data_IF_559073084474
#
_entry.id   IF_559073084474
#
_cell.length_a   1.000
_cell.length_b   1.000
_cell.length_c   1.000
_cell.angle_alpha   90.00
_cell.angle_beta   90.00
_cell.angle_gamma   90.00
#
_symmetry.space_group_name_H-M   'P 1'
#
loop_
_entity.id
_entity.type
_entity.pdbx_description
1 polymer ?
#
# COMPACT_ATOMS: atom_id res chain seq x y z
N UNK A 1 39.18 -42.54 12.65
CA UNK A 1 39.14 -41.50 10.48
C UNK A 1 37.78 -41.44 9.93
N UNK A 2 36.69 -42.50 10.11
CA UNK A 2 35.67 -42.40 9.44
C UNK A 2 34.50 -41.38 9.84
N UNK A 3 34.46 -41.29 10.78
CA UNK A 3 33.87 -40.63 12.14
C UNK A 3 33.97 -39.21 11.62
N UNK A 4 35.00 -38.30 11.66
CA UNK A 4 35.72 -36.92 11.57
C UNK A 4 35.55 -37.29 9.93
N UNK A 5 35.72 -37.53 8.87
CA UNK A 5 35.45 -37.56 8.08
C UNK A 5 33.52 -37.06 7.71
N UNK A 6 32.95 -37.93 8.46
CA UNK A 6 31.47 -37.42 8.21
C UNK A 6 31.22 -36.17 9.04
N UNK A 7 32.04 -35.90 10.50
CA UNK A 7 31.66 -35.08 11.10
C UNK A 7 31.73 -33.82 10.27
N UNK A 8 33.06 -33.50 9.32
CA UNK A 8 33.60 -32.23 8.61
C UNK A 8 32.80 -32.18 7.36
N UNK A 9 31.99 -33.05 6.81
CA UNK A 9 31.31 -33.33 5.49
C UNK A 9 29.76 -32.65 5.99
N UNK A 10 29.54 -33.25 7.13
CA UNK A 10 28.27 -32.74 7.50
C UNK A 10 28.01 -31.15 7.81
N UNK A 11 28.96 -31.04 8.74
CA UNK A 11 29.51 -29.35 8.79
C UNK A 11 29.49 -28.56 7.36
N UNK A 12 30.27 -29.22 6.43
CA UNK A 12 30.40 -28.29 5.53
C UNK A 12 29.11 -28.14 4.52
N UNK A 13 28.08 -29.73 4.75
CA UNK A 13 26.76 -29.61 3.78
C UNK A 13 25.83 -28.49 4.77
N UNK A 14 25.71 -27.97 5.96
CA UNK A 14 25.15 -27.47 6.68
C UNK A 14 25.71 -26.19 6.58
N UNK A 15 26.84 -25.77 6.47
CA UNK A 15 27.11 -24.22 6.06
C UNK A 15 26.77 -23.88 4.71
N UNK A 16 27.22 -24.97 3.31
CA UNK A 16 26.59 -24.37 2.08
C UNK A 16 24.88 -24.11 2.34
N UNK A 17 23.93 -25.10 3.01
CA UNK A 17 22.42 -24.79 3.37
C UNK A 17 22.37 -24.00 3.94
N UNK A 18 23.24 -23.17 5.15
CA UNK A 18 22.75 -21.81 5.62
C UNK A 18 23.28 -20.78 4.50
N UNK A 19 24.79 -20.79 3.99
CA UNK A 19 24.63 -20.01 3.09
C UNK A 19 23.68 -19.61 1.37
N UNK A 20 23.10 -21.05 1.12
CA UNK A 20 21.82 -21.25 0.12
C UNK A 20 20.86 -20.55 1.23
N UNK A 21 20.35 -20.17 2.31
CA UNK A 21 19.02 -19.85 2.21
C UNK A 21 19.01 -18.55 2.96
N UNK A 22 20.12 -17.88 3.03
CA UNK A 22 20.79 -16.59 3.10
C UNK A 22 20.87 -16.05 1.68
N UNK A 23 21.24 -16.89 0.55
CA UNK A 23 20.98 -16.25 -0.15
C UNK A 23 19.61 -16.04 -0.70
N UNK A 24 18.69 -17.12 -0.61
CA UNK A 24 17.45 -16.91 -1.16
C UNK A 24 16.26 -15.68 -0.32
N UNK A 25 17.08 -15.65 0.85
CA UNK A 25 16.31 -14.78 1.62
C UNK A 25 16.55 -13.31 1.24
N UNK A 26 18.10 -12.94 0.76
CA UNK A 26 18.46 -11.82 0.19
C UNK A 26 17.49 -11.44 -1.14
N UNK A 27 17.40 -12.78 -1.75
CA UNK A 27 16.96 -12.95 -3.35
C UNK A 27 15.41 -12.65 -3.04
N UNK A 28 14.64 -12.39 -2.25
CA UNK A 28 13.31 -12.89 -1.56
C UNK A 28 13.24 -10.78 -1.34
N UNK A 29 13.65 -10.97 -0.47
CA UNK A 29 14.42 -9.56 0.18
C UNK A 29 14.49 -8.31 -0.67
N UNK A 30 15.29 -8.99 -2.25
CA UNK A 30 15.97 -7.88 -3.30
C UNK A 30 14.42 -7.66 -4.20
N UNK A 31 13.41 -9.03 -4.38
CA UNK A 31 12.14 -8.53 -5.26
C UNK A 31 11.46 -7.73 -4.38
N UNK A 32 11.42 -8.01 -3.28
CA UNK A 32 10.29 -7.48 -2.59
C UNK A 32 10.35 -5.72 -2.32
N UNK A 33 11.54 -5.17 -2.16
CA UNK A 33 12.57 -3.84 -2.58
C UNK A 33 11.78 -3.69 -3.59
N UNK A 34 12.15 -4.17 -4.55
CA UNK A 34 12.21 -3.93 -6.11
C UNK A 34 10.57 -3.65 -6.73
N UNK A 35 9.85 -4.58 -5.94
CA UNK A 35 8.20 -4.17 -6.44
C UNK A 35 7.99 -3.16 -5.49
N UNK A 36 8.09 -3.43 -4.57
CA UNK A 36 7.96 -1.59 -3.86
C UNK A 36 8.31 -0.64 -4.30
N UNK A 37 9.92 -0.43 -4.53
CA UNK A 37 10.02 0.87 -5.64
C UNK A 37 8.98 0.88 -6.43
N UNK A 38 8.89 -0.24 -7.13
CA UNK A 38 8.10 -0.40 -8.22
C UNK A 38 6.04 0.50 -8.06
N UNK A 39 5.97 0.02 -7.19
CA UNK A 39 4.72 0.49 -6.61
C UNK A 39 4.61 1.82 -6.29
N UNK A 40 5.55 2.01 -5.53
CA UNK A 40 5.99 3.60 -5.42
C UNK A 40 5.82 4.40 -6.45
N UNK A 41 6.64 4.02 -7.62
CA UNK A 41 6.84 4.53 -9.16
C UNK A 41 5.26 4.66 -9.45
N UNK A 42 4.77 3.58 -9.40
CA UNK A 42 3.07 3.10 -10.24
C UNK A 42 2.23 4.51 -9.63
N UNK A 43 2.71 4.68 -8.16
CA UNK A 43 1.69 5.58 -7.22
C UNK A 43 1.84 7.42 -7.94
N UNK A 44 3.02 7.56 -8.13
CA UNK A 44 3.57 8.92 -8.70
C UNK A 44 3.17 8.82 -9.91
N UNK A 45 3.19 8.04 -10.98
CA UNK A 45 3.31 8.27 -12.41
C UNK A 45 3.04 6.87 -13.05
N UNK A 46 1.61 6.61 -13.04
CA UNK A 46 1.07 5.41 -13.51
C UNK A 46 0.89 5.35 -14.61
N UNK A 47 1.22 6.33 -15.75
CA UNK A 47 1.51 5.73 -16.97
C UNK A 47 2.61 5.65 -17.37
N UNK A 48 3.64 6.36 -17.00
CA UNK A 48 4.94 6.10 -17.00
C UNK A 48 5.06 4.63 -16.46
N UNK A 49 4.81 4.29 -15.21
CA UNK A 49 4.89 2.48 -14.69
C UNK A 49 4.69 1.95 -15.21
N UNK A 50 3.60 2.05 -16.22
CA UNK A 50 2.72 1.39 -17.09
C UNK A 50 4.12 0.90 -18.32
N UNK A 51 4.27 2.08 -18.88
CA UNK A 51 5.27 2.17 -20.23
C UNK A 51 6.34 1.33 -20.00
N UNK A 52 7.36 2.05 -18.55
CA UNK A 52 8.17 1.46 -18.10
C UNK A 52 8.37 -0.25 -18.35
N UNK A 53 7.48 -0.84 -17.76
CA UNK A 53 7.10 -2.30 -17.51
C UNK A 53 7.15 -2.87 -18.88
N UNK A 54 6.41 -2.15 -19.92
CA UNK A 54 6.18 -2.88 -20.88
C UNK A 54 7.52 -2.57 -21.88
N UNK A 55 8.30 -1.39 -21.55
CA UNK A 55 9.30 -1.71 -22.37
C UNK A 55 10.80 -1.84 -21.56
N UNK A 56 10.58 -2.39 -20.37
CA UNK A 56 11.32 -3.36 -19.14
C UNK A 56 11.17 -5.47 -20.08
N UNK A 57 9.71 -5.18 -20.29
CA UNK A 57 9.47 -6.67 -20.71
C UNK A 57 10.16 -6.80 -22.40
N UNK A 58 10.03 -5.78 -22.99
CA UNK A 58 10.71 -6.21 -24.33
C UNK A 58 12.09 -5.55 -23.97
N UNK A 59 13.24 -5.36 -23.47
CA UNK A 59 14.31 -5.33 -22.98
C UNK A 59 15.01 -7.13 -22.63
N UNK A 60 14.00 -7.93 -21.61
CA UNK A 60 13.99 -8.76 -21.00
C UNK A 60 13.91 -10.03 -22.42
N UNK A 61 12.87 -9.69 -23.38
CA UNK A 61 12.62 -10.05 -24.71
C UNK A 61 13.75 -10.48 -25.73
N UNK A 62 14.42 -8.94 -25.77
CA UNK A 62 15.70 -8.98 -26.16
C UNK A 62 16.83 -9.27 -25.76
N UNK A 63 17.13 -9.46 -24.78
CA UNK A 63 18.11 -10.23 -23.72
C UNK A 63 18.07 -12.05 -24.13
N UNK A 64 16.61 -12.40 -23.96
CA UNK A 64 16.68 -13.65 -24.13
C UNK A 64 16.76 -13.86 -25.78
N UNK A 65 16.35 -13.01 -26.42
CA UNK A 65 16.04 -13.35 -28.32
C UNK A 65 17.88 -14.00 -28.88
N UNK A 66 17.22 -14.72 -29.56
CA UNK A 66 18.17 -15.34 -30.44
C UNK A 66 19.13 -14.69 -30.97
N UNK A 67 18.50 -13.04 -31.84
CA UNK A 67 19.22 -12.87 -32.97
C UNK A 67 20.09 -11.60 -32.04
N UNK A 68 20.46 -11.43 -30.92
CA UNK A 68 21.04 -10.24 -30.28
C UNK A 68 21.49 -10.74 -28.83
N UNK A 69 20.58 -11.32 -28.13
CA UNK A 69 20.95 -11.76 -26.89
C UNK A 69 21.90 -12.80 -25.97
N UNK A 70 21.43 -12.84 -25.03
CA UNK A 70 22.94 -14.10 -24.03
C UNK A 70 22.46 -15.53 -24.94
N UNK A 71 21.64 -15.69 -25.41
CA UNK A 71 21.82 -16.76 -26.14
C UNK A 71 22.61 -16.76 -27.66
N UNK A 72 22.63 -15.68 -28.26
CA UNK A 72 23.65 -15.52 -29.31
C UNK A 72 25.07 -15.53 -28.78
N UNK A 73 25.30 -15.31 -27.84
CA UNK A 73 26.53 -15.14 -26.95
C UNK A 73 27.63 -16.95 -26.90
N UNK A 74 26.45 -18.04 -26.88
CA UNK A 74 26.54 -18.97 -27.10
C UNK A 74 27.14 -19.94 -28.43
N UNK A 75 26.80 -19.05 -29.57
CA UNK A 75 26.95 -19.71 -31.26
C UNK A 75 27.77 -18.99 -31.98
N UNK A 76 28.53 -18.13 -30.66
CA UNK A 76 29.48 -17.53 -31.95
C UNK A 76 28.96 -16.94 -32.91
N UNK A 77 27.76 -16.73 -33.48
CA UNK A 77 27.82 -16.14 -34.37
C UNK A 77 26.61 -14.49 -34.22
N UNK A 78 27.20 -13.60 -33.79
CA UNK A 78 26.98 -12.89 -33.26
C UNK A 78 26.78 -11.19 -34.51
N UNK A 79 26.19 -12.07 -35.01
CA UNK A 79 25.41 -10.86 -36.41
C UNK A 79 24.68 -9.35 -35.71
N UNK A 80 25.36 -8.62 -35.86
CA UNK A 80 24.40 -7.40 -35.47
C UNK A 80 22.86 -7.25 -36.39
N UNK A 81 21.53 -7.01 -35.87
CA UNK A 81 20.54 -7.20 -37.15
C UNK A 81 20.77 -6.05 -37.70
N UNK A 82 21.66 -6.04 -38.79
CA UNK A 82 21.06 -4.84 -40.08
C UNK A 82 20.08 -5.24 -40.18
N UNK A 83 18.74 -4.33 -39.29
CA UNK A 83 17.68 -3.66 -39.92
C UNK A 83 17.25 -4.79 -41.22
N UNK A 84 16.19 -5.79 -40.85
CA UNK A 84 15.68 -6.71 -41.63
C UNK A 84 14.88 -5.94 -42.19
N UNK A 85 14.76 -5.76 -43.34
CA UNK A 85 13.23 -5.20 -44.12
C UNK A 85 11.94 -6.35 -43.79
N UNK A 86 11.30 -5.82 -42.55
CA UNK A 86 9.89 -6.27 -42.36
C UNK A 86 9.09 -4.76 -41.76
N UNK A 87 8.93 -3.90 -43.57
CA UNK A 87 8.36 -2.85 -43.36
C UNK A 87 6.34 -3.63 -43.51
N UNK A 88 5.87 -4.16 -42.75
CA UNK A 88 4.07 -3.50 -42.48
C UNK A 88 3.94 -2.11 -43.03
N UNK A 89 3.61 -2.37 -44.15
CA UNK A 89 3.30 -0.71 -44.81
C UNK A 89 1.97 -0.08 -43.90
N UNK A 90 2.67 0.47 -43.34
CA UNK A 90 1.16 1.32 -42.88
C UNK A 90 2.17 2.80 -42.68
N UNK A 91 1.18 3.29 -43.55
CA UNK A 91 2.14 5.23 -43.33
C UNK A 91 1.81 6.23 -41.96
N UNK A 92 2.59 5.45 -41.57
CA UNK A 92 2.87 6.77 -40.04
C UNK A 92 4.42 6.80 -40.13
N UNK A 93 5.54 6.89 -41.44
CA UNK A 93 7.10 7.97 -41.31
C UNK A 93 7.49 7.81 -40.42
N UNK A 94 6.60 9.38 -39.28
CA UNK A 94 7.61 9.41 -38.69
C UNK A 94 7.76 8.74 -37.19
N UNK A 95 6.49 7.80 -36.67
CA UNK A 95 6.40 7.02 -35.70
C UNK A 95 7.29 5.82 -35.81
N UNK A 96 7.11 5.22 -36.71
CA UNK A 96 7.74 4.15 -37.03
C UNK A 96 9.80 4.14 -36.83
N UNK A 97 9.98 5.55 -37.98
CA UNK A 97 11.43 5.21 -37.91
C UNK A 97 12.26 5.79 -36.21
N UNK A 98 10.94 6.57 -35.53
CA UNK A 98 11.73 6.78 -34.19
C UNK A 98 11.23 5.76 -32.93
N UNK A 99 10.76 4.63 -33.63
CA UNK A 99 10.52 3.44 -32.73
C UNK A 99 11.73 2.22 -33.24
N UNK A 100 11.77 2.28 -34.41
CA UNK A 100 13.01 1.44 -34.58
C UNK A 100 14.50 1.83 -34.32
N UNK A 101 14.51 3.52 -34.40
CA UNK A 101 15.46 4.40 -33.56
C UNK A 101 16.27 3.46 -31.98
N UNK A 102 14.84 3.76 -31.37
CA UNK A 102 14.70 3.54 -29.75
C UNK A 102 15.26 1.79 -29.74
N UNK A 103 14.79 0.98 -30.69
CA UNK A 103 14.86 -0.40 -30.26
C UNK A 103 16.32 -0.70 -31.13
N UNK A 104 16.77 0.14 -32.03
CA UNK A 104 18.19 0.15 -32.42
C UNK A 104 19.07 0.13 -31.10
N UNK A 105 18.56 1.37 -30.75
CA UNK A 105 19.33 1.89 -29.10
C UNK A 105 19.41 0.83 -28.63
N UNK A 106 18.58 0.66 -28.12
CA UNK A 106 18.17 -0.74 -27.27
C UNK A 106 18.96 -1.96 -27.20
N UNK A 107 19.05 -2.63 -28.33
CA UNK A 107 19.78 -3.77 -28.74
C UNK A 107 21.38 -3.54 -28.88
N UNK A 108 21.77 -2.00 -28.92
CA UNK A 108 23.00 -1.98 -28.95
C UNK A 108 23.39 -1.84 -27.21
N UNK A 109 22.37 -0.83 -26.53
CA UNK A 109 22.61 -1.05 -25.00
C UNK A 109 23.08 -2.67 -24.42
N UNK A 110 21.90 -3.40 -24.30
CA UNK A 110 21.60 -4.48 -24.20
C UNK A 110 23.27 -5.38 -24.78
N UNK A 111 23.51 -5.62 -26.13
CA UNK A 111 24.41 -6.20 -26.51
C UNK A 111 25.91 -5.66 -25.64
N UNK A 112 26.19 -4.19 -25.66
CA UNK A 112 27.25 -4.00 -25.20
C UNK A 112 27.09 -4.14 -23.82
N UNK A 113 26.34 -4.36 -22.94
CA UNK A 113 26.30 -4.66 -21.27
C UNK A 113 26.09 -5.83 -21.23
N UNK A 114 25.94 -7.00 -21.96
CA UNK A 114 26.09 -8.18 -22.04
C UNK A 114 27.77 -8.59 -22.23
N UNK A 115 27.96 -8.05 -23.01
CA UNK A 115 29.60 -8.11 -23.83
C UNK A 115 30.45 -7.33 -22.44
N UNK A 116 29.97 -6.47 -21.79
CA UNK A 116 30.64 -6.17 -20.67
C UNK A 116 30.92 -7.35 -19.44
N UNK A 117 30.04 -7.68 -19.16
CA UNK A 117 29.34 -8.33 -18.06
C UNK A 117 30.18 -9.67 -18.17
N UNK A 118 30.28 -10.27 -19.60
CA UNK A 118 31.11 -11.58 -20.08
C UNK A 118 32.22 -10.74 -20.10
N UNK A 119 32.80 -9.73 -20.33
CA UNK A 119 34.50 -9.52 -20.18
C UNK A 119 34.68 -9.42 -18.55
N UNK A 120 33.88 -8.80 -17.86
CA UNK A 120 34.02 -8.68 -16.74
C UNK A 120 34.20 -10.09 -15.79
N UNK A 121 32.93 -10.63 -16.21
CA UNK A 121 32.59 -12.78 -16.07
C UNK A 121 34.52 -13.41 -16.42
N UNK A 122 34.96 -13.42 -17.12
CA UNK A 122 36.25 -14.08 -17.89
C UNK A 122 37.27 -13.34 -17.20
N UNK A 123 37.31 -12.00 -16.87
CA UNK A 123 38.45 -11.04 -15.89
C UNK A 123 38.57 -12.27 -14.70
N UNK A 124 37.19 -11.85 -14.19
CA UNK A 124 36.94 -12.13 -12.49
C UNK A 124 36.48 -13.26 -11.94
N UNK A 125 35.56 -14.19 -12.71
CA UNK A 125 35.62 -15.27 -12.55
C UNK A 125 36.40 -16.71 -12.94
N UNK A 126 36.74 -16.14 -14.61
CA UNK A 126 37.18 -17.48 -15.05
C UNK A 126 39.11 -17.59 -15.06
N UNK A 127 39.92 -16.78 -14.40
CA UNK A 127 40.62 -16.31 -14.13
C UNK A 127 41.13 -17.27 -13.08
N UNK A 128 40.48 -17.66 -12.22
CA UNK A 128 40.28 -18.89 -11.09
C UNK A 128 40.53 -20.38 -11.40
N UNK A 129 39.73 -20.82 -12.73
CA UNK A 129 39.64 -22.30 -13.31
C UNK A 129 40.42 -23.19 -12.90
N UNK A 130 39.94 -24.11 -12.59
CA UNK A 130 40.69 -25.24 -11.64
C UNK A 130 40.75 -25.47 -10.12
N UNK A 131 40.58 -24.03 -9.49
CA UNK A 131 40.07 -24.32 -8.11
C UNK A 131 39.17 -24.19 -7.62
N UNK A 132 38.96 -24.51 -5.98
CA UNK A 132 37.69 -24.60 -5.33
C UNK A 132 37.14 -23.32 -5.70
N UNK A 133 37.51 -22.42 -5.52
CA UNK A 133 37.25 -20.91 -5.03
C UNK A 133 36.41 -20.97 -6.85
N UNK A 134 36.83 -21.31 -8.10
CA UNK A 134 36.54 -21.05 -9.30
C UNK A 134 34.57 -22.11 -8.53
N UNK A 135 34.29 -22.57 -8.58
CA UNK A 135 33.39 -23.29 -7.79
C UNK A 135 32.47 -22.54 -7.51
N UNK A 136 32.83 -21.61 -6.15
CA UNK A 136 32.14 -20.49 -5.20
C UNK A 136 31.89 -19.68 -6.18
N UNK A 137 32.68 -18.68 -7.10
CA UNK A 137 32.32 -18.05 -7.77
C UNK A 137 31.24 -18.16 -9.08
N UNK A 138 31.22 -18.99 -9.43
CA UNK A 138 30.25 -19.72 -10.41
C UNK A 138 29.24 -19.78 -9.61
N UNK A 139 28.74 -20.11 -8.67
CA UNK A 139 27.69 -20.30 -7.68
C UNK A 139 27.35 -18.65 -7.35
N UNK A 140 28.33 -18.09 -6.90
CA UNK A 140 27.91 -16.84 -6.59
C UNK A 140 27.14 -15.82 -7.30
N UNK A 141 28.00 -16.01 -8.89
CA UNK A 141 27.34 -15.15 -10.04
C UNK A 141 26.25 -16.01 -10.60
N UNK A 142 26.14 -16.76 -10.12
CA UNK A 142 24.40 -17.83 -10.58
C UNK A 142 23.28 -17.23 -9.65
N UNK A 143 23.83 -16.75 -8.52
CA UNK A 143 22.98 -16.28 -7.81
C UNK A 143 22.81 -14.44 -7.95
N UNK A 144 23.71 -13.88 -8.06
CA UNK A 144 23.59 -12.61 -8.01
C UNK A 144 23.45 -11.94 -9.68
N UNK A 145 23.40 -13.20 -10.54
CA UNK A 145 22.84 -12.85 -11.78
C UNK A 145 21.50 -11.86 -12.32
N UNK A 146 20.89 -12.54 -11.17
CA UNK A 146 19.18 -12.29 -11.44
C UNK A 146 19.09 -10.64 -11.03
N UNK A 147 19.36 -10.62 -9.52
CA UNK A 147 19.21 -8.78 -9.38
C UNK A 147 20.38 -8.22 -10.02
N UNK A 148 21.47 -7.87 -10.62
CA UNK A 148 22.13 -7.11 -11.40
C UNK A 148 21.81 -7.13 -12.71
N UNK A 149 21.40 -8.61 -13.21
CA UNK A 149 20.51 -8.15 -14.39
C UNK A 149 19.68 -7.68 -14.32
N UNK A 150 18.63 -7.44 -13.35
CA UNK A 150 17.20 -6.89 -13.73
C UNK A 150 17.94 -5.24 -13.56
N UNK A 151 18.06 -5.22 -12.48
CA UNK A 151 18.99 -3.27 -11.97
C UNK A 151 19.70 -3.13 -13.69
N UNK A 152 20.34 -3.61 -14.55
CA UNK A 152 21.08 -3.78 -15.40
C UNK A 152 19.73 -2.86 -16.74
N UNK A 153 19.18 -3.75 -16.77
CA UNK A 153 17.75 -4.11 -17.80
C UNK A 153 17.12 -2.98 -17.39
N UNK A 154 16.81 -2.46 -16.20
CA UNK A 154 15.88 -1.46 -15.57
C UNK A 154 17.05 0.36 -16.02
N UNK A 155 18.25 0.03 -15.89
CA UNK A 155 18.96 1.47 -16.18
C UNK A 155 19.17 1.08 -18.19
N UNK A 156 18.85 0.34 -18.26
CA UNK A 156 18.89 -0.02 -20.45
C UNK A 156 17.62 0.59 -20.84
N UNK A 157 16.38 0.37 -20.18
CA UNK A 157 14.98 1.19 -20.52
C UNK A 157 15.58 2.54 -20.33
N UNK A 158 15.90 3.09 -19.27
CA UNK A 158 15.87 4.40 -18.79
C UNK A 158 16.84 4.70 -20.15
N UNK A 159 18.12 4.09 -20.73
CA UNK A 159 19.02 4.65 -21.26
C UNK A 159 18.64 4.88 -23.03
N UNK A 160 17.64 3.58 -23.34
CA UNK A 160 17.29 3.51 -24.30
C UNK A 160 16.08 4.28 -24.73
N UNK A 161 14.75 3.85 -24.24
CA UNK A 161 13.88 4.55 -24.50
C UNK A 161 13.69 6.53 -23.86
N UNK A 162 14.59 7.08 -22.95
CA UNK A 162 14.46 8.26 -22.50
C UNK A 162 13.48 9.20 -23.43
N UNK A 163 13.07 9.37 -24.34
CA UNK A 163 12.07 10.19 -25.24
C UNK A 163 11.01 9.17 -24.83
N UNK A 164 10.35 8.20 -25.00
CA UNK A 164 9.32 7.84 -24.85
C UNK A 164 8.90 7.71 -23.37
N UNK A 165 9.75 8.02 -22.42
CA UNK A 165 9.74 8.05 -21.08
C UNK A 165 9.46 9.61 -20.94
N UNK A 166 9.79 10.06 -21.34
CA UNK A 166 9.72 11.53 -21.59
C UNK A 166 8.67 11.97 -21.81
N UNK A 167 7.74 11.92 -22.86
CA UNK A 167 6.46 11.67 -23.17
C UNK A 167 5.53 10.97 -22.55
N UNK A 168 5.49 10.15 -21.97
CA UNK A 168 5.34 9.29 -20.44
C UNK A 168 4.72 10.15 -19.25
N UNK A 169 6.07 10.47 -19.32
CA UNK A 169 6.28 11.89 -17.87
C UNK A 169 5.06 13.01 -18.13
N UNK A 170 5.46 13.58 -19.39
CA UNK A 170 4.63 14.55 -19.89
C UNK A 170 3.30 14.44 -19.74
N UNK A 171 2.94 13.40 -20.09
CA UNK A 171 1.57 12.67 -20.42
C UNK A 171 0.94 12.49 -18.54
N UNK A 172 1.66 12.32 -17.73
CA UNK A 172 1.14 11.91 -16.51
C UNK A 172 0.97 13.27 -15.84
N UNK A 173 2.02 14.36 -16.11
CA UNK A 173 1.71 15.55 -15.14
C UNK A 173 0.20 16.02 -15.87
N UNK A 174 0.09 16.63 -16.89
CA UNK A 174 -0.93 16.44 -18.15
C UNK A 174 -2.44 16.19 -17.17
N UNK A 175 -2.10 15.16 -17.34
CA UNK A 175 -3.49 14.19 -15.91
C UNK A 175 -3.00 14.73 -14.63
N UNK A 176 -2.45 14.65 -14.05
CA UNK A 176 -2.24 15.79 -12.67
C UNK A 176 -3.01 16.85 -13.17
N UNK A 177 -2.23 17.87 -13.56
CA UNK A 177 -2.72 19.28 -14.03
C UNK A 177 -4.40 19.13 -14.45
N UNK A 178 -4.72 18.66 -15.01
CA UNK A 178 -6.22 18.29 -15.45
C UNK A 178 -6.67 17.92 -14.54
N UNK A 179 -6.43 17.04 -13.58
CA UNK A 179 -7.35 16.81 -12.47
C UNK A 179 -7.29 17.95 -11.19
N UNK A 180 -6.07 18.23 -11.11
CA UNK A 180 -5.99 19.76 -10.41
C UNK A 180 -7.24 20.96 -10.62
N UNK A 181 -7.38 20.76 -11.53
CA UNK A 181 -8.18 22.15 -12.76
C UNK A 181 -9.56 21.38 -12.56
N UNK A 182 -9.78 19.97 -11.81
CA UNK A 182 -10.99 19.43 -11.56
C UNK A 182 -11.49 19.75 -9.99
N UNK A 183 -10.71 20.14 -9.05
CA UNK A 183 -10.76 21.11 -7.79
C UNK A 183 -9.99 19.67 -6.83
N UNK A 184 -9.06 18.69 -7.45
CA UNK A 184 -8.87 17.74 -6.47
C UNK A 184 -7.26 18.19 -6.27
N UNK A 185 -6.61 18.66 -5.04
CA UNK A 185 -5.39 18.88 -4.78
C UNK A 185 -4.56 17.73 -5.18
N UNK A 186 -3.17 18.31 -5.49
CA UNK A 186 -1.81 17.13 -6.19
C UNK A 186 -1.39 16.52 -5.11
N UNK A 187 -1.39 16.69 -3.85
CA UNK A 187 -0.70 15.73 -2.81
C UNK A 187 -1.96 15.10 -1.95
N UNK A 188 -3.41 15.27 -2.47
CA UNK A 188 -4.66 14.06 -2.24
C UNK A 188 -4.67 13.19 -3.68
N UNK A 189 -4.76 13.76 -4.21
CA UNK A 189 -4.28 12.74 -5.41
C UNK A 189 -3.31 11.77 -5.04
N UNK A 190 -2.01 11.87 -5.05
CA UNK A 190 -1.05 11.08 -4.81
C UNK A 190 -1.08 10.34 -3.44
N UNK A 191 -1.34 10.50 -2.65
CA UNK A 191 -2.02 10.15 -1.22
C UNK A 191 -3.28 9.30 -0.98
N UNK A 192 -4.13 9.72 -2.27
CA UNK A 192 -5.21 8.36 -2.35
C UNK A 192 -4.68 7.76 -3.43
N UNK A 193 -3.89 7.26 -3.99
CA UNK A 193 -3.27 6.38 -4.90
C UNK A 193 -2.38 5.39 -3.79
N UNK A 194 -1.62 6.22 -3.03
CA UNK A 194 -0.93 5.65 -2.39
C UNK A 194 -1.45 4.44 -1.02
N UNK A 195 -2.26 5.09 -0.65
CA UNK A 195 -3.73 4.61 0.74
C UNK A 195 -4.39 3.20 0.05
N UNK A 196 -4.19 3.43 -1.61
CA UNK A 196 -5.20 2.52 -2.18
C UNK A 196 -4.22 1.11 -2.72
N UNK A 197 -2.85 1.42 -3.18
CA UNK A 197 -1.36 0.76 -3.30
C UNK A 197 -0.73 -0.37 -2.17
N UNK A 198 -1.11 0.78 -0.96
CA UNK A 198 -0.59 0.32 0.62
C UNK A 198 -1.98 0.38 1.30
N UNK A 199 -2.57 -0.84 1.50
CA UNK A 199 -3.57 -1.32 2.47
C UNK A 199 -3.20 -0.85 3.70
N UNK A 200 -2.26 -1.56 4.21
CA UNK A 200 -2.05 -1.32 5.39
C UNK A 200 -1.59 0.56 5.90
N UNK A 201 -0.82 0.85 4.73
CA UNK A 201 -0.17 2.83 5.48
C UNK A 201 -2.02 3.07 5.43
N UNK A 202 -2.71 2.79 4.22
CA UNK A 202 -4.20 3.27 4.59
C UNK A 202 -4.85 3.14 5.48
N UNK A 203 -4.81 1.85 6.66
CA UNK A 203 -5.42 1.17 7.67
C UNK A 203 -5.10 2.03 8.34
N UNK A 204 -3.53 2.20 8.75
CA UNK A 204 -3.45 3.09 10.11
C UNK A 204 -3.48 4.54 10.15
N UNK A 205 -3.94 5.15 8.44
CA UNK A 205 -3.91 6.83 8.26
C UNK A 205 -5.34 6.96 8.72
N UNK A 206 -5.81 6.17 8.11
CA UNK A 206 -8.05 6.02 8.70
C UNK A 206 -8.19 5.94 9.97
N UNK A 207 -7.77 4.87 10.77
CA UNK A 207 -7.51 4.62 12.26
C UNK A 207 -6.78 6.12 13.24
N UNK A 208 -5.76 6.55 12.60
CA UNK A 208 -5.22 7.68 13.42
C UNK A 208 -6.27 9.05 13.04
N UNK A 209 -7.06 8.87 11.81
CA UNK A 209 -8.36 10.16 11.55
C UNK A 209 -9.29 9.93 11.98
N UNK A 210 -10.10 8.41 12.26
CA UNK A 210 -10.55 8.06 13.10
C UNK A 210 -10.83 8.49 15.06
N UNK A 211 -9.56 8.25 15.21
CA UNK A 211 -9.19 8.23 16.72
C UNK A 211 -9.35 9.73 17.47
N UNK A 212 -8.83 10.28 16.30
CA UNK A 212 -8.67 12.02 16.00
C UNK A 212 -10.11 12.25 16.33
N UNK A 213 -10.62 11.89 15.18
CA UNK A 213 -12.45 13.02 14.99
C UNK A 213 -13.04 12.52 16.74
N UNK A 214 -12.86 10.78 16.97
CA UNK A 214 -13.13 10.54 18.47
C UNK A 214 -12.80 11.50 19.55
N UNK A 215 -11.82 11.79 19.34
CA UNK A 215 -11.06 12.76 20.12
C UNK A 215 -11.73 14.03 20.67
N UNK A 216 -11.65 14.95 19.14
CA UNK A 216 -12.36 15.77 18.88
C UNK A 216 -14.07 16.04 19.61
N UNK A 217 -14.54 15.42 19.10
CA UNK A 217 -15.81 14.81 19.55
C UNK A 217 -15.77 14.49 21.20
N UNK A 218 -14.86 14.15 21.34
CA UNK A 218 -15.10 14.39 23.06
C UNK A 218 -14.74 15.34 24.31
N UNK A 219 -13.54 16.13 23.13
CA UNK A 219 -13.89 17.10 23.72
C UNK A 219 -14.72 18.17 23.50
N UNK A 220 -15.70 18.39 22.58
CA UNK A 220 -16.84 19.29 22.27
C UNK A 220 -17.49 19.01 23.49
N UNK A 221 -18.43 17.54 23.68
CA UNK A 221 -18.85 17.18 24.39
C UNK A 221 -18.60 17.98 25.93
N UNK A 222 -17.42 17.68 26.33
CA UNK A 222 -16.76 17.84 27.48
C UNK A 222 -17.02 19.70 27.67
N UNK A 223 -16.25 20.12 26.36
CA UNK A 223 -17.37 21.86 25.98
C UNK A 223 -18.21 22.11 26.80
N UNK A 224 -19.46 21.69 26.15
CA UNK A 224 -20.28 21.52 26.04
C UNK A 224 -21.21 21.53 27.40
N UNK A 225 -20.61 20.28 28.05
CA UNK A 225 -21.38 20.34 29.43
C UNK A 225 -20.60 21.14 30.11
N UNK A 226 -19.74 21.58 30.54
CA UNK A 226 -18.94 22.66 31.19
C UNK A 226 -19.49 24.24 30.62
N UNK A 227 -19.92 24.38 29.62
CA UNK A 227 -20.81 25.94 29.42
C UNK A 227 -22.26 25.57 29.87
N UNK A 228 -23.16 24.31 30.28
CA UNK A 228 -24.66 24.35 30.68
C UNK A 228 -23.97 23.93 32.22
N UNK A 229 -22.88 24.12 32.35
CA UNK A 229 -22.86 24.08 34.07
C UNK A 229 -22.83 25.33 34.53
N UNK A 230 -21.98 26.68 33.48
CA UNK A 230 -21.41 27.50 34.16
C UNK A 230 -22.59 28.17 34.18
N UNK A 231 -23.57 28.22 32.51
CA UNK A 231 -25.32 28.50 32.62
C UNK A 231 -26.11 28.66 33.45
N UNK A 232 -25.54 27.50 34.31
CA UNK A 232 -26.20 26.73 35.63
C UNK A 232 -26.28 27.71 36.69
N UNK A 233 -25.08 27.69 36.58
CA UNK A 233 -24.52 28.56 37.86
C UNK A 233 -24.75 29.87 37.47
N UNK A 234 -24.93 30.77 37.00
CA UNK A 234 -25.03 31.90 36.47
C UNK A 234 -26.78 32.10 36.38
N UNK A 235 -27.67 30.98 36.44
CA UNK A 235 -29.14 30.90 36.74
C UNK A 235 -28.99 31.17 37.88
N UNK A 236 -28.21 30.74 39.27
CA UNK A 236 -28.73 30.19 40.36
C UNK A 236 -28.17 31.50 41.05
N UNK A 237 -27.23 32.30 40.45
CA UNK A 237 -26.23 33.29 40.91
C UNK A 237 -27.10 34.27 41.14
N UNK A 238 -27.37 34.57 42.63
CA UNK A 238 -28.46 35.72 43.21
C UNK A 238 -28.84 35.26 44.64
N UNK A 239 -28.61 34.10 44.83
CA UNK A 239 -29.24 33.61 46.41
C UNK A 239 -27.53 33.31 47.03
N UNK A 240 -27.16 34.85 47.50
CA UNK A 240 -26.47 34.83 48.83
C UNK A 240 -26.42 34.06 49.90
N UNK A 241 -26.08 32.80 49.77
CA UNK A 241 -26.11 31.82 50.90
C UNK A 241 -24.41 31.66 51.06
N UNK A 242 -24.29 32.51 52.28
CA UNK A 242 -23.42 32.41 53.40
C UNK A 242 -24.05 30.76 54.32
N UNK A 243 -22.93 29.67 53.79
CA UNK A 243 -23.15 28.84 54.77
C UNK A 243 -21.64 28.39 54.64
N UNK A 244 -20.81 29.14 55.83
CA UNK A 244 -19.72 28.76 56.46
C UNK A 244 -19.69 26.98 56.97
N UNK A 245 -18.92 26.02 56.35
CA UNK A 245 -18.58 24.74 56.85
C UNK A 245 -17.34 24.70 56.30
N UNK A 246 -16.54 24.69 57.46
CA UNK A 246 -15.19 24.06 57.45
C UNK A 246 -14.77 22.40 57.49
N UNK A 247 -14.06 22.13 56.47
CA UNK A 247 -13.83 21.06 57.15
C UNK A 247 -12.66 20.56 56.25
N UNK A 248 -11.38 20.54 56.65
CA UNK A 248 -10.01 20.03 56.13
C UNK A 248 -10.22 18.53 55.69
N UNK A 249 -9.80 18.37 54.31
CA UNK A 249 -9.52 16.97 53.93
C UNK A 249 -8.07 17.49 52.81
N UNK A 250 -7.01 17.61 52.94
CA UNK A 250 -5.48 17.87 52.41
C UNK A 250 -5.64 15.96 51.75
N UNK A 251 -5.34 16.34 50.45
CA UNK A 251 -3.99 15.44 49.59
C UNK A 251 -4.01 14.37 49.68
N UNK A 252 -3.40 13.82 48.75
CA UNK A 252 -3.06 12.22 48.59
C UNK A 252 -3.97 11.48 48.30
N UNK A 253 -4.80 10.92 46.73
CA UNK A 253 -4.58 9.88 45.81
C UNK A 253 -3.89 9.91 44.52
N UNK A 254 -2.85 9.30 45.69
CA UNK A 254 -1.53 8.85 44.90
C UNK A 254 -1.87 7.50 44.27
N UNK A 255 -2.09 6.77 43.19
CA UNK A 255 -1.22 5.62 42.67
C UNK A 255 -1.64 4.07 43.27
N UNK A 256 -1.42 3.11 42.58
CA UNK A 256 -1.84 1.46 43.15
C UNK A 256 -3.41 1.45 43.01
N UNK A 257 -4.22 0.75 41.60
CA UNK A 257 -5.13 -0.07 41.64
C UNK A 257 -4.36 -1.23 40.54
N UNK A 258 -3.62 -2.39 41.11
CA UNK A 258 -3.09 -3.04 40.57
C UNK A 258 -4.28 -4.19 41.24
N UNK A 259 -5.65 -4.70 40.30
CA UNK A 259 -6.53 -5.05 41.00
C UNK A 259 -6.73 -7.09 40.18
N UNK A 260 -5.23 -7.14 40.39
CA UNK A 260 -5.12 -8.94 40.40
C UNK A 260 -6.84 -9.15 40.01
N UNK A 261 -7.34 -10.30 38.87
CA UNK A 261 -8.57 -10.41 38.80
C UNK A 261 -7.72 -12.29 38.51
N UNK A 262 -7.76 -13.00 39.35
CA UNK A 262 -7.59 -14.43 39.84
C UNK A 262 -9.04 -15.43 38.83
N UNK A 263 -7.92 -16.00 38.03
CA UNK A 263 -8.61 -17.28 38.48
C UNK A 263 -10.49 -17.62 38.75
N UNK A 264 -10.89 -18.30 37.57
CA UNK A 264 -11.56 -19.40 37.37
C UNK A 264 -11.79 -20.31 35.81
N UNK A 265 -11.16 -21.39 36.27
CA UNK A 265 -10.82 -22.72 35.76
C UNK A 265 -12.66 -23.28 35.99
N UNK A 266 -12.78 -23.44 34.50
CA UNK A 266 -14.39 -24.01 34.35
C UNK A 266 -13.89 -25.22 33.58
N UNK A 267 -13.79 -25.56 33.53
CA UNK A 267 -13.48 -27.63 32.93
C UNK A 267 -15.04 -27.00 32.25
N UNK A 268 -14.93 -27.72 30.68
CA UNK A 268 -16.04 -28.03 29.97
C UNK A 268 -15.54 -28.69 28.68
N UNK A 269 -14.90 -29.94 28.29
CA UNK A 269 -15.27 -30.76 27.36
C UNK A 269 -14.39 -31.01 25.80
N UNK A 270 -13.13 -31.67 25.52
CA UNK A 270 -13.37 -32.45 24.36
C UNK A 270 -13.68 -32.28 22.82
N UNK A 271 -13.01 -31.35 22.42
CA UNK A 271 -12.93 -32.18 20.73
C UNK A 271 -11.54 -32.05 20.45
N UNK A 272 -11.22 -33.71 19.84
CA UNK A 272 -9.83 -33.33 19.37
C UNK A 272 -10.15 -33.02 17.57
N UNK A 273 -8.63 -32.65 16.91
CA UNK A 273 -8.27 -33.01 15.96
C UNK A 273 -8.71 -31.88 14.78
N UNK A 274 -7.74 -30.62 14.64
CA UNK A 274 -7.25 -30.33 13.55
C UNK A 274 -5.99 -29.05 13.59
N UNK A 275 -4.65 -29.84 13.26
CA UNK A 275 -2.99 -29.79 12.87
C UNK A 275 -3.29 -28.56 12.19
N UNK A 276 -3.22 -27.32 12.13
CA UNK A 276 -2.13 -26.79 11.45
C UNK A 276 -1.19 -26.11 12.24
N UNK A 277 -0.11 -26.20 11.99
CA UNK A 277 1.58 -25.77 12.33
C UNK A 277 1.16 -23.95 11.67
N UNK A 278 1.38 -23.23 12.67
CA UNK A 278 1.82 -21.88 12.10
C UNK A 278 2.83 -20.85 12.65
N UNK A 279 4.02 -21.28 11.85
CA UNK A 279 5.14 -21.03 11.87
C UNK A 279 5.17 -19.74 12.18
N UNK A 280 5.34 -19.23 13.37
CA UNK A 280 6.22 -17.99 13.18
C UNK A 280 6.51 -16.40 12.50
N UNK A 281 5.88 -15.48 13.01
CA UNK A 281 5.77 -14.15 13.25
C UNK A 281 7.02 -13.72 14.03
N UNK A 282 7.62 -13.18 13.90
CA UNK A 282 8.91 -12.84 14.70
C UNK A 282 8.10 -11.52 14.62
N UNK A 283 7.85 -10.55 15.37
CA UNK A 283 7.41 -9.39 15.60
C UNK A 283 8.60 -8.77 16.44
N UNK A 284 9.34 -8.03 15.71
CA UNK A 284 10.45 -7.03 16.42
C UNK A 284 10.59 -5.74 16.24
N UNK A 285 9.92 -5.03 15.77
CA UNK A 285 10.18 -3.28 15.75
C UNK A 285 9.93 -2.99 16.54
N UNK A 286 10.13 -2.66 17.82
CA UNK A 286 9.90 -1.44 18.46
C UNK A 286 10.85 0.06 17.65
N UNK A 287 9.80 0.70 17.39
CA UNK A 287 10.30 2.13 17.04
C UNK A 287 9.87 3.22 18.50
N UNK A 288 9.83 3.31 19.30
CA UNK A 288 10.13 4.25 19.84
C UNK A 288 10.22 5.72 19.39
N UNK A 289 9.44 6.66 19.12
CA UNK A 289 9.45 8.11 18.69
C UNK A 289 8.86 8.61 19.22
N UNK A 290 9.46 9.85 20.52
CA UNK A 290 8.85 10.99 20.80
C UNK A 290 7.57 11.60 20.16
N UNK A 291 6.84 11.75 21.15
CA UNK A 291 5.77 12.81 20.48
C UNK A 291 6.18 13.94 21.13
N UNK A 292 7.01 14.77 20.68
CA UNK A 292 7.90 16.47 20.65
C UNK A 292 7.13 17.23 19.75
N UNK A 293 6.17 17.49 20.03
CA UNK A 293 5.46 19.36 19.50
C UNK A 293 5.68 19.87 18.13
N UNK A 294 4.72 19.70 17.11
CA UNK A 294 4.82 20.65 16.12
C UNK A 294 3.42 21.09 15.77
N UNK A 295 2.57 21.94 16.84
CA UNK A 295 1.67 22.48 16.59
C UNK A 295 2.22 23.46 15.52
N UNK A 296 1.76 23.57 14.04
CA UNK A 296 2.07 24.55 13.26
C UNK A 296 1.32 24.30 12.03
N UNK A 297 -0.40 25.02 12.02
CA UNK A 297 -0.87 25.78 10.97
C UNK A 297 -1.19 25.08 10.07
N UNK A 298 -2.40 24.35 9.60
CA UNK A 298 -3.50 24.60 8.61
C UNK A 298 -4.81 24.78 8.81
N UNK A 299 -5.09 25.30 9.10
CA UNK A 299 -7.01 25.38 9.33
C UNK A 299 -6.72 26.16 7.78
N UNK A 300 -7.45 25.36 6.43
CA UNK A 300 -8.32 26.08 5.26
C UNK A 300 -9.77 25.62 5.09
N UNK A 301 -10.22 27.22 5.59
CA UNK A 301 -12.11 26.74 5.52
C UNK A 301 -12.51 26.50 4.80
N UNK A 302 -13.01 25.35 4.37
CA UNK A 302 -13.94 24.58 3.78
C UNK A 302 -15.75 25.54 4.21
N UNK A 303 -15.38 27.01 3.41
CA UNK A 303 -17.04 26.85 3.44
C UNK A 303 -18.14 26.62 2.36
N UNK A 304 -19.05 25.97 2.99
CA UNK A 304 -20.20 25.37 3.00
C UNK A 304 -21.58 25.57 1.39
N UNK A 305 -20.99 26.12 0.68
CA UNK A 305 -21.36 26.43 -1.19
C UNK A 305 -22.31 25.02 -1.33
N UNK A 306 -23.42 24.67 -0.39
CA UNK A 306 -24.36 24.23 -1.47
C UNK A 306 -25.18 24.89 -2.19
N UNK A 307 -24.67 24.27 -3.53
CA UNK A 307 -25.64 23.98 -4.98
C UNK A 307 -26.03 22.32 -5.15
N UNK A 308 -27.30 22.43 -6.00
CA UNK A 308 -27.45 21.43 -6.28
C UNK A 308 -27.63 20.64 -7.51
N UNK A 309 -26.95 19.57 -7.10
CA UNK A 309 -26.95 18.96 -8.95
C UNK A 309 -27.25 17.38 -8.66
N UNK A 310 -28.13 17.33 -9.96
CA UNK A 310 -28.64 16.13 -10.23
C UNK A 310 -28.08 14.98 -10.72
N UNK A 311 -28.39 13.31 -9.90
CA UNK A 311 -28.55 12.65 -10.84
C UNK A 311 -27.35 11.63 -11.34
N UNK A 312 -26.48 10.82 -10.33
CA UNK A 312 -26.15 9.17 -10.65
C UNK A 312 -26.65 8.54 -9.69
N UNK A 313 -27.16 7.53 -10.35
CA UNK A 313 -27.64 6.16 -9.94
C UNK A 313 -26.36 5.12 -9.82
N UNK A 314 -26.44 5.13 -8.29
CA UNK A 314 -26.15 4.38 -7.51
C UNK A 314 -27.40 3.24 -7.30
N UNK A 315 -27.56 1.79 -7.08
CA UNK A 315 -28.47 0.80 -6.84
C UNK A 315 -28.62 0.80 -5.68
N UNK A 316 -28.69 1.77 -4.69
CA UNK A 316 -29.47 1.61 -3.57
C UNK A 316 -30.76 1.41 -3.54
N UNK A 317 -30.64 0.05 -2.81
CA UNK A 317 -32.53 -0.18 -2.50
C UNK A 317 -33.07 0.58 -1.92
N UNK A 318 -34.29 0.99 -2.56
CA UNK A 318 -35.37 1.77 -1.62
C UNK A 318 -36.14 1.18 -0.30
N UNK A 319 -35.68 0.98 0.78
CA UNK A 319 -35.99 0.61 1.41
C UNK A 319 -37.58 0.98 1.99
N UNK A 320 -38.04 1.81 1.95
CA UNK A 320 -39.92 2.39 1.38
C UNK A 320 -40.45 2.06 0.21
N UNK A 321 -39.84 1.28 -0.55
CA UNK A 321 -40.96 0.96 -2.15
C UNK A 321 -42.01 0.48 -1.37
N UNK A 322 -43.42 0.52 -1.85
CA UNK A 322 -44.73 0.24 -1.86
C UNK A 322 -45.22 0.76 -0.38
N UNK A 323 -44.60 1.80 0.42
CA UNK A 323 -45.38 2.74 1.35
C UNK A 323 -45.76 3.66 0.72
N UNK A 324 -47.88 3.26 0.76
CA UNK A 324 -48.71 4.62 -0.06
C UNK A 324 -49.35 5.24 1.10
N UNK A 325 -49.03 5.33 2.23
CA UNK A 325 -48.76 6.59 3.88
C UNK A 325 -47.86 6.62 4.67
N UNK A 326 -48.60 7.72 5.00
CA UNK A 326 -47.11 8.56 6.26
C UNK A 326 -46.97 7.13 7.72
N UNK A 327 -48.32 6.77 8.00
CA UNK A 327 -48.42 5.42 9.19
C UNK A 327 -47.77 4.07 8.38
N UNK A 328 -47.86 3.78 6.92
CA UNK A 328 -47.30 2.98 6.42
C UNK A 328 -45.46 2.77 6.71
N UNK A 329 -45.24 4.67 6.07
CA UNK A 329 -43.68 4.91 6.42
C UNK A 329 -43.26 4.29 7.99
N UNK A 330 -43.98 4.78 9.19
CA UNK A 330 -43.57 5.00 10.16
C UNK A 330 -43.42 3.38 10.94
N UNK A 331 -44.69 2.92 10.49
CA UNK A 331 -44.38 1.25 10.59
C UNK A 331 -43.29 0.51 10.11
N UNK A 332 -42.87 1.09 9.00
CA UNK A 332 -42.09 -0.14 7.92
C UNK A 332 -40.90 0.36 8.57
N UNK A 333 -40.66 2.24 9.21
CA UNK A 333 -39.02 2.62 9.93
C UNK A 333 -38.97 1.49 11.03
N UNK A 334 -39.97 1.78 12.01
CA UNK A 334 -39.76 1.02 13.40
C UNK A 334 -39.25 -0.62 13.12
N UNK A 335 -39.92 -0.96 12.15
CA UNK A 335 -39.28 -2.59 11.96
C UNK A 335 -37.66 -2.83 11.86
N UNK A 336 -37.78 -1.72 10.63
CA UNK A 336 -36.09 -1.33 9.85
C UNK A 336 -35.48 -1.44 11.11
N UNK A 337 -35.59 -0.60 11.75
CA UNK A 337 -34.53 -0.14 13.08
C UNK A 337 -34.41 -1.02 13.98
N UNK A 338 -35.40 -2.08 14.20
CA UNK A 338 -35.51 -3.32 15.12
C UNK A 338 -34.87 -3.93 14.93
N UNK A 339 -34.85 -4.51 13.40
CA UNK A 339 -33.67 -5.71 12.21
C UNK A 339 -32.38 -5.12 12.35
N UNK A 340 -32.34 -4.09 12.29
CA UNK A 340 -30.76 -3.24 11.71
C UNK A 340 -29.85 -2.91 13.22
N UNK A 341 -30.99 -2.25 14.37
CA UNK A 341 -29.82 -2.20 15.32
C UNK A 341 -28.39 -2.84 15.81
N UNK A 342 -27.69 -2.46 16.19
CA UNK A 342 -26.43 -2.79 16.69
C UNK A 342 -26.43 -3.50 17.65
N UNK A 343 -27.40 -3.68 18.44
CA UNK A 343 -27.69 -4.43 19.83
C UNK A 343 -28.10 -6.03 18.96
N UNK A 344 -28.49 -5.92 17.85
CA UNK A 344 -29.09 -7.71 17.40
C UNK A 344 -28.07 -8.16 16.76
N UNK A 345 -28.09 -9.82 16.45
CA UNK A 345 -27.04 -10.47 16.23
C UNK A 345 -26.94 -10.33 15.08
N UNK A 346 -27.34 -9.59 13.97
CA UNK A 346 -27.53 -9.69 12.69
C UNK A 346 -27.33 -8.14 12.22
N UNK A 347 -27.12 -6.95 13.54
CA UNK A 347 -27.11 -5.64 13.21
C UNK A 347 -25.95 -5.06 12.12
N UNK A 348 -26.65 -3.97 11.01
CA UNK A 348 -25.78 -3.10 10.27
C UNK A 348 -25.94 -1.78 10.56
N UNK A 349 -24.75 -1.21 11.36
CA UNK A 349 -24.77 0.31 11.24
C UNK A 349 -25.05 1.09 10.15
N UNK A 350 -24.28 0.79 8.81
CA UNK A 350 -24.12 1.31 7.85
C UNK A 350 -25.47 1.18 7.23
N UNK A 351 -26.04 0.39 6.77
CA UNK A 351 -27.52 -0.21 6.62
C UNK A 351 -28.13 1.07 7.47
N UNK A 352 -28.62 1.16 8.69
CA UNK A 352 -28.96 1.93 9.95
C UNK A 352 -28.85 2.97 8.88
N UNK A 353 -28.20 3.89 8.61
CA UNK A 353 -27.90 5.41 8.38
C UNK A 353 -27.94 5.38 7.17
N UNK A 354 -28.53 4.75 6.09
CA UNK A 354 -28.98 4.54 4.96
C UNK A 354 -30.82 4.97 4.83
N UNK A 355 -31.05 3.63 6.14
CA UNK A 355 -32.65 3.76 6.55
C UNK A 355 -32.88 5.18 6.91
N UNK A 356 -32.47 5.51 7.84
CA UNK A 356 -32.24 6.62 8.60
C UNK A 356 -33.02 8.19 7.58
N UNK A 357 -31.64 8.25 6.18
CA UNK A 357 -31.47 9.09 5.33
C UNK A 357 -32.79 8.68 4.48
N UNK A 358 -33.11 7.89 4.14
CA UNK A 358 -34.86 7.41 3.12
C UNK A 358 -35.66 7.82 3.96
N UNK A 359 -36.09 7.74 5.30
CA UNK A 359 -36.66 7.47 6.13
C UNK A 359 -37.63 9.41 6.24
N UNK A 360 -36.11 9.98 6.28
CA UNK A 360 -36.42 11.58 6.52
C UNK A 360 -36.60 11.71 4.82
N UNK A 361 -36.12 11.50 3.52
CA UNK A 361 -36.78 11.58 2.54
C UNK A 361 -37.99 11.02 1.74
N UNK A 362 -38.78 9.82 2.65
CA UNK A 362 -40.13 9.20 2.34
C UNK A 362 -41.19 10.42 3.58
N UNK A 363 -40.92 10.67 4.45
CA UNK A 363 -41.59 11.58 5.48
C UNK A 363 -41.73 12.96 4.94
N UNK A 364 -40.89 13.63 4.17
CA UNK A 364 -41.22 14.65 3.41
C UNK A 364 -42.25 14.44 2.17
N UNK A 365 -42.34 13.25 1.58
CA UNK A 365 -43.27 12.91 0.81
C UNK A 365 -44.59 12.74 0.86
N UNK A 366 -45.00 12.95 2.18
CA UNK A 366 -46.44 12.49 2.86
C UNK A 366 -46.44 13.83 3.74
N UNK A 367 -46.80 15.32 3.22
CA UNK A 367 -47.45 16.42 4.66
C UNK A 367 -48.50 15.75 5.18
N UNK A 368 -48.51 16.61 6.09
CA UNK A 368 -49.85 16.37 7.05
C UNK A 368 -50.92 16.67 6.63
#
# INVERSE_FOLDING_TARGET
>A
MISLISLAVNAIANLIITIAKAVFSMLTWFFKAFFHVFKLFFCFLPLTSVTFALLLCVNVYILFSANGGLLALGTGDMTIPTTSEHTLDIPVDGIVHETNEAMSKSNYVIINMSRDLQKWWMNSVYSYKGSLIFIFLVILTILMFVPVVTVFLAIAVFASFNKILFFAVVADAVIYVLRALLGTGFVTQGLGRYYRLFPEAGKRHYEKSYTKLLKQQSDELREELRSKKSKKDDFYGDEEFEDEYDEDLDDEYDEDYDEEYDDYDEDCDDDPDEYYEDEGYDDDYDDEYDDEDDDEYYEEDYEDDKEPSHNARSSSFDFFAGCNSRESVDKKYKTLVKLYHPDNMDGDTAALSEINIQYANAKKRFPL
#
